data_IF_827936532069
#
_entry.id   IF_827936532069
#
_cell.length_a   1.000
_cell.length_b   1.000
_cell.length_c   1.000
_cell.angle_alpha   90.00
_cell.angle_beta   90.00
_cell.angle_gamma   90.00
#
_symmetry.space_group_name_H-M   'P 1'
#
loop_
_entity.id
_entity.type
_entity.pdbx_description
1 polymer ?
#
# COMPACT_ATOMS: atom_id res chain seq x y z
N UNK A 1 13.36 8.35 17.30
CA UNK A 1 13.62 7.78 16.74
C UNK A 1 12.55 8.57 15.70
N UNK A 2 12.42 8.43 14.31
CA UNK A 2 11.34 8.23 13.65
C UNK A 2 10.32 7.56 13.49
N UNK A 3 8.89 7.16 13.48
CA UNK A 3 8.21 5.89 13.36
C UNK A 3 7.09 5.88 12.04
N UNK A 4 7.46 4.79 11.43
CA UNK A 4 6.92 4.35 10.29
C UNK A 4 5.83 3.11 10.54
N UNK A 5 4.43 3.54 10.14
CA UNK A 5 4.07 2.06 10.05
C UNK A 5 3.36 2.01 8.76
N UNK A 6 3.83 0.63 8.35
CA UNK A 6 3.75 -0.17 6.69
C UNK A 6 2.30 -0.54 6.65
N UNK A 7 1.26 -0.31 5.32
CA UNK A 7 0.45 -1.18 5.62
C UNK A 7 0.88 -1.45 3.41
N UNK A 8 0.79 -2.72 3.36
CA UNK A 8 1.59 -2.90 1.87
C UNK A 8 0.65 -3.93 1.40
N UNK A 9 0.42 -4.76 0.64
CA UNK A 9 0.27 -5.70 -0.35
C UNK A 9 0.91 -6.80 0.20
N UNK A 10 2.17 -6.82 0.48
CA UNK A 10 2.69 -8.52 0.85
C UNK A 10 3.72 -7.95 1.76
N UNK A 11 4.61 -9.13 2.36
CA UNK A 11 5.71 -8.57 3.09
C UNK A 11 7.00 -9.00 2.26
N UNK A 12 7.05 -9.07 1.04
CA UNK A 12 8.60 -8.17 0.56
C UNK A 12 8.68 -7.14 0.19
N UNK A 13 7.16 -6.38 -0.17
CA UNK A 13 7.18 -5.15 -0.33
C UNK A 13 7.45 -4.64 0.97
N UNK A 14 7.37 -4.91 2.56
CA UNK A 14 7.82 -4.03 3.53
C UNK A 14 9.64 -4.15 3.65
N UNK A 15 9.77 -5.76 3.32
CA UNK A 15 11.10 -5.30 3.24
C UNK A 15 12.27 -4.37 2.66
N UNK A 16 11.63 -4.57 1.00
CA UNK A 16 11.88 -3.86 0.31
C UNK A 16 12.07 -1.99 0.64
N UNK A 17 10.71 -1.91 1.09
CA UNK A 17 10.91 -0.23 1.86
C UNK A 17 11.32 -0.08 2.58
N UNK A 18 11.53 -1.21 3.72
CA UNK A 18 12.53 -0.94 5.19
C UNK A 18 13.98 -1.05 4.79
N UNK A 19 14.24 -1.68 4.36
CA UNK A 19 16.08 -1.62 3.19
C UNK A 19 15.88 0.02 2.62
N UNK A 20 15.25 0.45 2.05
CA UNK A 20 15.12 1.66 1.37
C UNK A 20 15.15 2.76 2.92
N UNK A 21 14.65 2.26 3.64
CA UNK A 21 14.42 3.43 4.51
C UNK A 21 15.69 3.54 5.81
N UNK A 22 16.09 2.47 6.22
CA UNK A 22 17.49 1.86 6.69
C UNK A 22 18.79 2.55 6.07
N UNK A 23 19.04 2.72 4.84
CA UNK A 23 19.84 3.21 3.99
C UNK A 23 19.50 4.53 4.00
N UNK A 24 18.67 5.31 4.13
CA UNK A 24 18.72 6.48 3.54
C UNK A 24 18.60 7.63 5.24
N UNK A 25 17.70 6.73 6.45
CA UNK A 25 18.12 7.52 7.45
C UNK A 25 19.05 6.87 8.59
N UNK A 26 19.88 6.09 8.29
CA UNK A 26 20.61 5.04 9.19
C UNK A 26 19.84 4.36 9.92
N UNK A 27 20.34 3.16 10.03
CA UNK A 27 19.22 2.03 10.69
C UNK A 27 18.82 2.87 12.77
N UNK A 28 19.85 3.28 12.79
CA UNK A 28 19.33 3.56 14.55
C UNK A 28 18.87 4.96 15.00
N UNK A 29 18.09 5.60 13.90
CA UNK A 29 17.05 6.74 13.54
C UNK A 29 16.23 6.66 13.26
N UNK A 30 15.89 5.32 12.86
CA UNK A 30 14.01 4.55 12.83
C UNK A 30 13.48 3.46 13.43
N UNK A 31 12.26 3.56 13.91
CA UNK A 31 11.42 2.28 14.28
C UNK A 31 10.43 2.09 13.26
N UNK A 32 10.05 0.65 12.57
CA UNK A 32 9.53 0.25 11.60
C UNK A 32 8.44 -0.53 12.14
N UNK A 33 7.20 -0.44 12.06
CA UNK A 33 6.28 -1.08 12.46
C UNK A 33 5.08 -1.47 10.85
N UNK A 34 5.01 -2.91 10.80
CA UNK A 34 4.08 -3.93 10.03
C UNK A 34 2.50 -3.88 10.27
N UNK A 35 1.95 -2.87 10.55
CA UNK A 35 0.50 -2.75 10.43
C UNK A 35 -0.08 -3.96 9.29
N UNK A 36 -0.29 -4.23 8.13
CA UNK A 36 -0.62 -4.73 7.25
C UNK A 36 0.51 -5.53 5.91
N UNK A 37 0.72 -6.48 5.40
CA UNK A 37 0.62 -7.69 6.52
C UNK A 37 1.14 -7.75 7.73
N UNK A 38 0.66 -8.33 9.23
CA UNK A 38 1.47 -8.95 9.77
C UNK A 38 2.71 -9.72 9.36
N UNK A 39 4.05 -9.56 10.21
CA UNK A 39 5.35 -10.72 10.37
C UNK A 39 4.93 -11.74 10.36
N UNK A 40 3.60 -11.83 11.53
CA UNK A 40 3.34 -13.70 12.29
C UNK A 40 2.68 -14.52 11.42
N UNK A 41 2.37 -15.42 11.53
CA UNK A 41 2.19 -17.03 10.73
C UNK A 41 0.75 -16.67 10.42
N UNK A 42 -0.27 -15.77 11.23
CA UNK A 42 -1.37 -16.05 11.44
C UNK A 42 -2.31 -15.67 9.85
N UNK A 43 -1.84 -14.67 9.34
CA UNK A 43 -2.09 -13.77 7.49
C UNK A 43 -2.26 -14.91 6.40
N UNK A 44 -1.26 -16.34 6.56
CA UNK A 44 -0.91 -17.45 5.85
C UNK A 44 -2.37 -17.48 4.96
N UNK A 45 -3.53 -17.52 5.60
CA UNK A 45 -4.88 -17.98 5.09
C UNK A 45 -5.79 -16.81 4.69
N UNK A 46 -5.73 -15.99 5.09
CA UNK A 46 -6.32 -14.09 4.29
C UNK A 46 -6.00 -14.33 2.59
N UNK A 47 -4.62 -14.51 2.93
CA UNK A 47 -4.35 -13.71 1.16
C UNK A 47 -4.83 -15.02 0.11
N UNK A 48 -4.63 -16.29 0.34
CA UNK A 48 -5.39 -17.02 -0.65
C UNK A 48 -6.60 -16.96 -1.14
N UNK A 49 -7.81 -16.60 -0.67
CA UNK A 49 -9.15 -16.07 -1.34
C UNK A 49 -9.44 -14.58 -1.72
N UNK A 50 -8.46 -13.37 -1.85
CA UNK A 50 -8.53 -11.94 -2.29
C UNK A 50 -7.14 -11.59 -2.41
N UNK A 51 -6.90 -11.18 -3.59
CA UNK A 51 -5.28 -10.30 -3.43
C UNK A 51 -5.41 -9.24 -2.24
N UNK A 52 -3.56 -9.49 -2.16
CA UNK A 52 -3.08 -8.75 -1.09
C UNK A 52 -3.93 -7.11 -0.80
N UNK A 53 -4.17 -6.30 -2.29
CA UNK A 53 -4.48 -4.82 -2.27
C UNK A 53 -5.57 -4.83 -1.69
N UNK A 54 -6.55 -5.85 -1.53
CA UNK A 54 -7.75 -5.61 -1.47
C UNK A 54 -8.01 -5.82 0.64
N UNK A 55 -6.50 -6.00 1.22
CA UNK A 55 -6.30 -5.98 2.43
C UNK A 55 -6.20 -4.44 3.06
N UNK A 56 -5.31 -3.91 2.29
CA UNK A 56 -4.82 -2.87 2.11
C UNK A 56 -5.83 -1.72 2.21
N UNK A 57 -6.77 -1.85 1.57
CA UNK A 57 -7.90 -1.05 1.34
C UNK A 57 -9.10 -1.21 2.57
N UNK A 58 -9.08 -2.83 2.85
CA UNK A 58 -10.02 -3.01 4.05
C UNK A 58 -9.35 -2.32 5.36
N UNK A 59 -7.69 -2.26 5.60
CA UNK A 59 -7.28 -1.51 6.89
C UNK A 59 -7.46 -0.47 6.63
N UNK A 60 -7.45 0.72 5.54
CA UNK A 60 -7.60 1.94 5.58
C UNK A 60 -8.94 2.33 5.97
N UNK A 61 -10.20 1.54 5.86
CA UNK A 61 -11.24 1.77 6.17
C UNK A 61 -11.53 0.97 7.72
N UNK A 62 -10.08 0.31 8.35
CA UNK A 62 -10.43 0.22 9.91
C UNK A 62 -10.76 1.53 10.61
N UNK A 63 -10.86 1.01 11.86
CA UNK A 63 -10.91 1.56 13.49
C UNK A 63 -9.46 1.58 13.32
N UNK A 64 -8.34 0.46 13.27
CA UNK A 64 -6.99 0.63 13.66
C UNK A 64 -6.28 1.74 12.73
N UNK A 65 -6.75 2.19 11.22
CA UNK A 65 -5.94 2.74 10.73
C UNK A 65 -6.04 4.38 11.38
N UNK A 66 -7.46 4.43 11.69
CA UNK A 66 -7.65 6.16 12.72
C UNK A 66 -6.82 6.26 13.41
N UNK A 67 -6.44 4.91 14.59
CA UNK A 67 -5.85 5.02 15.49
C UNK A 67 -4.30 4.83 15.27
N UNK A 68 -3.59 4.26 14.27
CA UNK A 68 -2.41 4.21 13.55
C UNK A 68 -2.04 5.81 13.19
N UNK A 69 -2.93 6.72 12.94
CA UNK A 69 -2.44 8.06 12.61
C UNK A 69 -2.02 9.18 13.98
N UNK A 70 -2.62 8.44 14.60
CA UNK A 70 -2.30 9.14 16.40
C UNK A 70 -0.61 8.30 16.89
N UNK A 71 -0.50 6.83 16.32
CA UNK A 71 0.84 6.67 16.76
C UNK A 71 1.79 6.52 16.07
N UNK A 72 1.99 6.87 14.58
CA UNK A 72 3.19 7.20 14.35
C UNK A 72 3.39 8.55 13.69
N UNK A 73 4.36 8.58 12.95
CA UNK A 73 4.96 9.99 12.72
C UNK A 73 4.66 9.55 11.16
N UNK A 74 4.90 8.90 10.53
CA UNK A 74 4.76 8.32 9.21
C UNK A 74 4.00 7.15 8.55
N UNK A 75 3.09 6.96 8.32
CA UNK A 75 2.22 6.14 7.48
C UNK A 75 3.15 5.77 6.03
N UNK A 76 3.51 4.74 5.70
CA UNK A 76 3.60 4.03 4.48
C UNK A 76 2.63 3.40 3.81
N UNK A 77 1.62 3.77 2.95
CA UNK A 77 0.73 3.01 2.21
C UNK A 77 1.06 2.36 0.81
N UNK A 78 1.29 1.17 0.64
CA UNK A 78 2.09 0.65 -0.40
C UNK A 78 0.51 -0.29 -1.26
N UNK A 79 0.51 -0.15 -2.32
CA UNK A 79 -0.62 -0.56 -3.38
C UNK A 79 -0.24 -0.41 -4.68
N UNK A 80 0.50 -1.75 -5.58
CA UNK A 80 0.90 -1.49 -6.88
C UNK A 80 -0.10 -1.29 -7.96
N UNK A 81 -0.35 -1.25 -9.40
CA UNK A 81 -1.43 -0.69 -10.38
C UNK A 81 -1.71 -2.08 -11.22
N UNK A 82 -0.95 -3.51 -10.55
CA UNK A 82 -1.08 -4.26 -11.87
C UNK A 82 -3.05 -4.60 -12.18
N UNK A 83 -3.16 -4.75 -10.94
CA UNK A 83 -4.99 -4.92 -10.99
C UNK A 83 -5.82 -4.02 -11.03
N UNK A 84 -5.45 -2.38 -11.38
CA UNK A 84 -5.79 -1.26 -11.38
C UNK A 84 -7.08 -1.31 -11.85
N UNK A 85 -7.71 -2.23 -13.02
CA UNK A 85 -8.65 -2.47 -13.69
C UNK A 85 -9.70 -2.96 -12.49
N UNK A 86 -9.77 -3.90 -11.37
CA UNK A 86 -10.73 -4.86 -10.67
C UNK A 86 -11.39 -3.49 -9.82
N UNK A 87 -12.58 -4.50 -9.40
CA UNK A 87 -14.17 -3.71 -8.58
C UNK A 87 -13.60 -2.43 -8.04
N UNK A 88 -12.76 -2.86 -7.00
CA UNK A 88 -12.34 -1.93 -6.07
C UNK A 88 -11.22 -0.55 -6.26
N UNK A 89 -10.70 -0.69 -7.34
CA UNK A 89 -9.54 0.32 -7.79
C UNK A 89 -10.14 0.89 -9.20
N UNK A 90 -10.63 0.79 -10.22
CA UNK A 90 -11.62 0.64 -11.20
C UNK A 90 -10.94 1.81 -12.20
N UNK A 91 -9.88 1.61 -12.47
CA UNK A 91 -9.08 2.45 -13.13
C UNK A 91 -8.44 1.88 -14.70
N UNK A 92 -9.24 2.09 -15.62
CA UNK A 92 -8.94 1.28 -17.13
C UNK A 92 -7.10 1.73 -17.53
N UNK A 93 -6.59 0.54 -17.83
CA UNK A 93 -5.15 1.19 -18.12
C UNK A 93 -5.15 1.28 -19.66
N UNK A 94 -6.94 1.29 -20.24
CA UNK A 94 -6.90 1.80 -21.75
C UNK A 94 -7.74 3.19 -22.04
N UNK A 95 -7.49 3.61 -23.35
CA UNK A 95 -8.50 5.28 -23.37
C UNK A 95 -10.04 4.39 -23.75
N UNK A 96 -10.47 5.44 -24.11
CA UNK A 96 -11.78 5.45 -24.93
C UNK A 96 -11.76 4.77 -26.39
N UNK A 97 -10.96 4.81 -26.83
CA UNK A 97 -10.57 3.61 -27.94
C UNK A 97 -10.01 2.61 -27.68
N UNK A 98 -9.67 1.86 -26.63
CA UNK A 98 -9.59 0.62 -26.43
C UNK A 98 -7.80 0.39 -26.49
N UNK A 99 -6.98 1.52 -26.30
CA UNK A 99 -5.79 1.74 -26.85
C UNK A 99 -5.37 1.43 -25.44
N UNK A 100 -3.75 1.21 -25.02
CA UNK A 100 -3.58 1.17 -23.67
C UNK A 100 -2.58 2.83 -23.50
N UNK A 101 -2.60 3.26 -22.58
CA UNK A 101 -2.03 4.49 -21.61
C UNK A 101 -1.02 3.91 -21.63
N UNK A 102 -0.33 5.55 -21.90
CA UNK A 102 1.05 5.46 -21.17
C UNK A 102 1.02 5.20 -19.73
N UNK A 103 2.44 5.06 -19.05
CA UNK A 103 2.45 4.87 -17.94
C UNK A 103 2.18 6.20 -17.09
N UNK A 104 2.71 7.46 -17.53
CA UNK A 104 2.55 9.00 -17.30
C UNK A 104 1.09 9.08 -17.44
N UNK A 105 0.23 8.69 -18.17
CA UNK A 105 -1.30 9.09 -18.14
C UNK A 105 -1.73 7.99 -17.00
N UNK A 106 -1.87 6.42 -17.03
CA UNK A 106 -1.78 6.19 -15.80
C UNK A 106 -1.77 6.51 -14.26
N UNK A 107 -0.59 7.13 -14.20
CA UNK A 107 -0.27 7.60 -12.88
C UNK A 107 -1.07 8.85 -12.75
N UNK A 108 -1.15 9.56 -13.61
CA UNK A 108 -2.26 10.65 -13.60
C UNK A 108 -3.72 10.22 -13.25
N UNK A 109 -4.06 9.21 -13.70
CA UNK A 109 -5.70 8.89 -13.38
C UNK A 109 -5.60 8.14 -11.57
N UNK A 110 -4.34 7.35 -11.53
CA UNK A 110 -4.04 6.80 -10.04
C UNK A 110 -4.44 8.09 -9.37
N UNK A 111 -3.67 8.96 -9.04
CA UNK A 111 -3.65 10.07 -8.35
C UNK A 111 -4.87 10.48 -8.57
N UNK A 112 -5.53 11.12 -9.27
CA UNK A 112 -7.28 12.04 -9.55
C UNK A 112 -7.81 10.86 -8.62
N UNK A 113 -8.29 9.63 -8.89
CA UNK A 113 -8.50 8.61 -8.11
C UNK A 113 -8.35 8.23 -6.55
N UNK A 114 -7.28 8.49 -6.12
CA UNK A 114 -6.80 8.56 -4.85
C UNK A 114 -7.33 10.12 -4.41
N UNK A 115 -7.48 10.94 -5.02
CA UNK A 115 -7.43 12.67 -4.12
C UNK A 115 -9.24 12.56 -3.71
N UNK A 116 -9.99 12.02 -4.85
CA UNK A 116 -11.71 11.81 -4.74
C UNK A 116 -11.91 10.59 -3.67
N UNK A 117 -11.29 10.43 -3.22
CA UNK A 117 -11.90 9.18 -2.10
C UNK A 117 -11.94 10.04 -0.48
#
# INVERSE_FOLDING_TARGET
MISFGFITEGVTDQIIIENILNGFFDSDDIDIYELQPLRDETDKNRVETYGGWTLVFEYCKSTKFREALTFFDYIIIQIDTDVSEETHYQISKRDHEGKELKPVDLIEKVKINLEMR
#
